data_IF_096015429969
#
_entry.id   IF_096015429969
#
_cell.length_a   1.000
_cell.length_b   1.000
_cell.length_c   1.000
_cell.angle_alpha   90.00
_cell.angle_beta   90.00
_cell.angle_gamma   90.00
#
_symmetry.space_group_name_H-M   'P 1'
#
loop_
_entity.id
_entity.type
_entity.pdbx_description
1 polymer ?
#
# COMPACT_ATOMS: atom_id res chain seq x y z
N UNK A 1 -3.77 19.11 -22.62
CA UNK A 1 -3.82 19.26 -21.23
C UNK A 1 -3.06 18.59 -19.98
N UNK A 2 -2.27 19.33 -19.53
CA UNK A 2 -1.57 18.82 -18.17
C UNK A 2 -2.02 18.32 -17.33
N UNK A 3 -2.48 17.20 -17.04
CA UNK A 3 -2.65 16.18 -15.68
C UNK A 3 -2.09 16.86 -14.35
N UNK A 4 -2.79 17.45 -13.61
CA UNK A 4 -1.98 18.21 -12.38
C UNK A 4 -2.52 17.32 -11.79
N UNK A 5 -1.63 16.06 -10.50
CA UNK A 5 -1.74 14.99 -10.17
C UNK A 5 -1.82 15.46 -8.80
N UNK A 6 -2.53 14.29 -7.56
CA UNK A 6 -2.73 15.12 -6.36
C UNK A 6 -1.80 15.09 -5.53
N UNK A 7 -0.71 14.32 -5.33
CA UNK A 7 0.60 14.31 -5.06
C UNK A 7 1.18 16.06 -5.33
N UNK A 8 1.54 16.65 -6.63
CA UNK A 8 1.48 18.03 -6.81
C UNK A 8 0.96 19.00 -5.73
N UNK A 9 -0.48 18.52 -5.62
CA UNK A 9 -1.21 19.53 -4.95
C UNK A 9 -0.78 19.31 -3.49
N UNK A 10 -0.33 18.20 -2.81
CA UNK A 10 0.08 18.64 -1.46
C UNK A 10 1.33 19.04 -1.16
N UNK A 11 2.35 18.65 -2.11
CA UNK A 11 3.45 19.41 -2.53
C UNK A 11 3.29 20.97 -2.57
N UNK A 12 2.46 21.66 -3.52
CA UNK A 12 2.22 22.93 -3.05
C UNK A 12 1.49 23.39 -1.95
N UNK A 13 0.93 22.41 -0.71
CA UNK A 13 0.19 23.00 0.60
C UNK A 13 1.38 22.98 1.11
N UNK A 14 2.63 23.09 1.73
CA UNK A 14 3.50 22.95 2.25
C UNK A 14 3.66 21.46 3.07
N UNK A 15 3.22 20.20 2.11
CA UNK A 15 3.11 19.05 3.08
C UNK A 15 4.66 18.04 2.43
N UNK A 16 5.44 18.22 3.70
CA UNK A 16 7.08 17.97 3.55
C UNK A 16 7.22 16.68 3.03
N UNK A 17 6.53 15.58 3.44
CA UNK A 17 6.59 14.52 2.59
C UNK A 17 5.99 14.44 1.19
N UNK A 18 5.48 15.29 0.96
CA UNK A 18 5.18 15.12 -0.51
C UNK A 18 5.51 15.72 -1.44
N UNK A 19 6.72 16.70 -0.39
CA UNK A 19 7.56 17.79 -1.84
C UNK A 19 8.73 16.29 -2.03
N UNK A 20 9.28 15.98 -0.89
CA UNK A 20 10.14 14.47 -0.84
C UNK A 20 10.05 13.74 -1.94
N UNK A 21 8.48 13.23 -1.49
CA UNK A 21 7.87 12.19 -3.10
C UNK A 21 7.76 12.86 -4.11
N UNK A 22 7.58 13.76 -4.30
CA UNK A 22 7.53 14.40 -5.66
C UNK A 22 9.06 14.36 -6.21
N UNK A 23 9.95 14.72 -5.35
CA UNK A 23 11.26 15.13 -5.96
C UNK A 23 12.09 13.88 -6.41
N UNK A 24 11.47 12.92 -5.44
CA UNK A 24 12.03 11.27 -5.75
C UNK A 24 11.18 10.41 -7.02
N UNK A 25 10.00 10.96 -7.40
CA UNK A 25 9.52 10.68 -8.28
C UNK A 25 10.16 10.83 -10.02
N UNK A 26 10.24 12.39 -9.88
CA UNK A 26 11.03 13.30 -10.61
C UNK A 26 13.27 12.37 -11.24
N UNK A 27 13.76 12.49 -9.85
CA UNK A 27 14.60 12.13 -10.15
C UNK A 27 15.25 10.42 -10.27
N UNK A 28 13.55 9.70 -10.18
CA UNK A 28 13.76 8.46 -11.08
C UNK A 28 12.97 8.34 -11.79
N UNK A 29 12.36 9.44 -12.59
CA UNK A 29 11.85 8.88 -13.93
C UNK A 29 10.16 8.00 -13.46
N UNK A 30 9.59 8.13 -12.47
CA UNK A 30 8.17 8.18 -11.48
C UNK A 30 7.66 8.90 -12.21
N UNK A 31 5.78 8.52 -12.36
CA UNK A 31 4.63 9.26 -12.10
C UNK A 31 4.50 9.24 -10.93
N UNK A 32 4.15 10.61 -10.69
CA UNK A 32 3.99 10.95 -9.12
C UNK A 32 2.65 10.51 -8.51
N UNK A 33 1.73 9.59 -9.10
CA UNK A 33 0.60 9.06 -8.58
C UNK A 33 0.58 8.16 -7.11
N UNK A 34 0.32 8.53 -5.83
CA UNK A 34 -0.07 7.59 -4.74
C UNK A 34 -1.01 6.78 -4.87
N UNK A 35 -2.19 7.14 -5.89
CA UNK A 35 -3.25 6.40 -5.55
C UNK A 35 -4.51 6.87 -6.67
N UNK A 36 -5.08 6.02 -7.23
CA UNK A 36 -6.29 6.80 -8.57
C UNK A 36 -7.04 7.43 -7.86
N UNK A 37 -7.80 7.01 -6.48
CA UNK A 37 -8.45 7.93 -5.95
C UNK A 37 -8.23 9.25 -5.64
N UNK A 38 -7.00 9.88 -6.14
CA UNK A 38 -7.09 11.06 -6.06
C UNK A 38 -6.67 11.82 -7.27
N UNK A 39 -7.18 11.19 -8.34
CA UNK A 39 -6.79 10.80 -9.50
C UNK A 39 -7.94 11.18 -10.21
N UNK A 40 -8.98 11.97 -10.34
CA UNK A 40 -10.59 11.81 -10.99
C UNK A 40 -10.72 11.73 -12.43
N UNK A 41 -9.48 13.01 -13.27
CA UNK A 41 -10.01 12.59 -14.47
C UNK A 41 -9.19 10.73 -14.99
N UNK A 42 -8.07 10.47 -14.24
CA UNK A 42 -7.26 9.31 -14.51
C UNK A 42 -8.76 7.86 -14.19
N UNK A 43 -8.98 8.42 -12.94
CA UNK A 43 -9.90 7.39 -12.62
C UNK A 43 -11.32 7.36 -13.35
N UNK A 44 -11.90 8.27 -13.97
CA UNK A 44 -13.38 8.44 -14.70
C UNK A 44 -12.85 7.82 -16.08
N UNK A 45 -11.70 7.80 -16.88
CA UNK A 45 -11.12 7.38 -18.26
C UNK A 45 -10.99 5.77 -17.31
N UNK A 46 -10.44 5.20 -16.86
CA UNK A 46 -10.51 3.83 -16.19
C UNK A 46 -11.69 3.29 -15.91
N UNK A 47 -12.49 4.11 -15.04
CA UNK A 47 -13.96 3.13 -15.07
C UNK A 47 -15.03 3.01 -16.42
N UNK A 48 -14.71 3.56 -17.13
CA UNK A 48 -15.41 3.99 -18.11
C UNK A 48 -15.24 2.94 -19.16
N UNK A 49 -13.59 2.09 -18.97
CA UNK A 49 -12.64 1.17 -19.80
C UNK A 49 -13.59 0.09 -19.59
N UNK A 50 -13.10 -0.11 -18.02
CA UNK A 50 -14.12 -1.62 -17.43
C UNK A 50 -15.57 -1.50 -16.97
N UNK A 51 -16.33 -0.27 -17.99
CA UNK A 51 -17.65 -0.48 -17.78
C UNK A 51 -18.74 -1.53 -18.75
N UNK A 52 -18.16 -2.02 -19.13
CA UNK A 52 -19.03 -3.10 -19.61
C UNK A 52 -18.82 -4.59 -19.13
N UNK A 53 -18.01 -5.16 -18.70
CA UNK A 53 -17.78 -6.24 -18.10
C UNK A 53 -18.20 -5.63 -16.53
N UNK A 54 -17.89 -4.65 -16.17
CA UNK A 54 -18.41 -4.53 -14.26
C UNK A 54 -19.84 -3.93 -13.78
N UNK A 55 -20.63 -3.22 -15.12
CA UNK A 55 -22.44 -3.13 -14.77
C UNK A 55 -22.70 -4.07 -14.95
N UNK A 56 -22.45 -5.36 -15.81
CA UNK A 56 -23.38 -6.64 -15.53
C UNK A 56 -23.35 -6.74 -14.25
N UNK A 57 -21.81 -7.34 -13.31
CA UNK A 57 -21.92 -7.43 -12.34
C UNK A 57 -22.42 -6.45 -10.89
N UNK A 58 -22.73 -5.07 -11.40
CA UNK A 58 -22.59 -4.09 -10.85
C UNK A 58 -24.97 -4.27 -10.70
N UNK A 59 -25.29 -4.58 -11.66
CA UNK A 59 -26.98 -4.87 -11.85
C UNK A 59 -26.87 -6.14 -11.53
N UNK A 60 -26.33 -7.22 -11.05
CA UNK A 60 -26.86 -8.23 -10.21
C UNK A 60 -26.53 -8.29 -8.49
N UNK A 61 -25.46 -7.22 -8.05
CA UNK A 61 -24.59 -7.28 -6.87
C UNK A 61 -24.90 -5.91 -6.35
N UNK A 62 -25.06 -5.08 -6.70
CA UNK A 62 -24.64 -3.52 -6.48
C UNK A 62 -25.00 -3.60 -5.00
N UNK A 63 -26.34 -4.22 -4.34
CA UNK A 63 -26.28 -4.18 -3.06
C UNK A 63 -25.22 -4.28 -2.35
N UNK A 64 -24.39 -5.64 -2.54
CA UNK A 64 -23.58 -5.52 -1.19
C UNK A 64 -21.95 -5.78 -2.37
N UNK A 65 -21.25 -5.27 -1.77
CA UNK A 65 -19.73 -4.64 -1.96
C UNK A 65 -19.23 -5.90 -2.10
N UNK A 66 -19.03 -7.12 -1.23
CA UNK A 66 -18.27 -8.02 -1.23
C UNK A 66 -18.62 -9.17 -2.32
N UNK A 67 -20.41 -9.06 -2.50
CA UNK A 67 -20.83 -10.02 -3.15
C UNK A 67 -20.42 -9.16 -4.89
N UNK A 68 -20.83 -8.14 -4.96
CA UNK A 68 -20.44 -7.31 -6.35
C UNK A 68 -18.50 -7.81 -7.09
N UNK A 69 -17.89 -7.54 -5.61
CA UNK A 69 -16.45 -7.97 -5.92
C UNK A 69 -15.87 -9.17 -6.49
N UNK A 70 -16.88 -9.86 -5.77
CA UNK A 70 -16.36 -11.57 -6.26
C UNK A 70 -17.26 -12.04 -7.66
N UNK A 71 -17.94 -11.41 -7.80
CA UNK A 71 -18.73 -11.57 -9.25
C UNK A 71 -17.82 -11.22 -10.61
N UNK A 72 -17.19 -9.86 -10.00
CA UNK A 72 -16.08 -9.23 -10.93
C UNK A 72 -14.90 -9.39 -11.32
N UNK A 73 -14.70 -10.68 -10.38
CA UNK A 73 -13.26 -11.18 -10.43
C UNK A 73 -13.56 -12.21 -11.34
N UNK A 74 -14.69 -12.62 -11.23
CA UNK A 74 -15.26 -13.97 -12.16
C UNK A 74 -15.08 -13.42 -13.64
N UNK A 75 -15.64 -12.09 -13.60
CA UNK A 75 -15.73 -11.90 -15.43
C UNK A 75 -14.00 -11.04 -15.69
N UNK A 76 -13.37 -11.00 -14.78
CA UNK A 76 -12.60 -10.49 -15.31
C UNK A 76 -10.62 -11.89 -15.06
N UNK A 77 -11.34 -12.89 -15.19
CA UNK A 77 -11.06 -14.24 -14.74
C UNK A 77 -9.61 -14.27 -13.91
N UNK A 78 -9.82 -13.62 -12.55
CA UNK A 78 -9.20 -13.31 -11.69
C UNK A 78 -9.51 -14.39 -10.49
N UNK A 79 -8.11 -15.15 -10.18
CA UNK A 79 -7.90 -16.13 -8.94
C UNK A 79 -7.27 -15.23 -7.71
N UNK A 80 -8.00 -15.27 -6.82
CA UNK A 80 -7.30 -14.61 -5.36
C UNK A 80 -6.69 -15.93 -4.99
N UNK A 81 -5.39 -15.89 -4.89
CA UNK A 81 -4.18 -16.25 -3.84
C UNK A 81 -4.73 -16.05 -2.41
N UNK A 82 -4.20 -17.47 -2.19
CA UNK A 82 -4.50 -17.52 -0.29
C UNK A 82 -3.58 -17.09 0.55
N UNK A 83 -3.30 -15.63 0.35
CA UNK A 83 -2.51 -14.63 2.22
C UNK A 83 -3.12 -14.40 2.91
N UNK A 84 -2.42 -14.52 3.66
CA UNK A 84 -2.92 -13.79 5.31
C UNK A 84 -2.39 -12.48 5.47
N UNK A 85 -3.65 -12.17 5.49
CA UNK A 85 -3.86 -10.39 5.37
C UNK A 85 -3.69 -10.05 7.10
N UNK A 86 -2.32 -9.16 8.02
CA UNK A 86 -2.65 -9.07 8.42
C UNK A 86 -3.22 -7.53 8.42
N UNK A 87 -3.29 -7.31 9.68
CA UNK A 87 -4.35 -6.32 10.19
C UNK A 87 -3.69 -4.72 10.45
N UNK A 88 -2.70 -5.22 10.91
CA UNK A 88 -1.88 -4.50 11.43
C UNK A 88 -0.39 -3.71 10.62
N UNK A 89 0.19 -2.70 11.18
CA UNK A 89 1.56 -1.98 10.42
C UNK A 89 2.78 -2.72 10.50
N UNK A 90 3.52 -2.92 9.26
CA UNK A 90 4.83 -3.57 9.54
C UNK A 90 6.07 -1.82 9.09
N UNK A 91 6.97 -1.92 9.99
CA UNK A 91 8.16 -1.24 9.74
C UNK A 91 9.44 -1.75 9.38
N UNK A 92 10.34 -1.79 8.43
CA UNK A 92 11.64 -2.80 8.34
C UNK A 92 12.68 -2.24 9.34
N UNK A 93 13.20 -3.31 9.93
CA UNK A 93 14.24 -2.98 10.87
C UNK A 93 15.68 -3.25 10.45
N UNK A 94 15.74 -4.25 9.32
CA UNK A 94 16.85 -4.26 8.81
C UNK A 94 16.48 -4.35 6.96
N UNK A 95 18.27 -4.37 6.61
CA UNK A 95 17.51 -4.05 4.64
C UNK A 95 16.48 -5.22 4.43
N UNK A 96 15.39 -5.35 3.31
CA UNK A 96 14.52 -5.98 3.20
C UNK A 96 14.24 -6.22 1.71
N UNK A 97 13.73 -7.00 0.99
CA UNK A 97 12.93 -7.55 0.05
C UNK A 97 11.23 -7.61 0.09
N UNK A 98 11.05 -6.52 -0.78
CA UNK A 98 9.47 -6.79 -0.86
C UNK A 98 8.28 -6.49 -2.13
N UNK A 99 7.82 -7.63 -2.11
CA UNK A 99 6.97 -7.47 -3.35
C UNK A 99 5.25 -6.44 -2.74
N UNK A 100 5.41 -5.31 -4.27
CA UNK A 100 3.93 -4.87 -3.96
C UNK A 100 2.74 -5.50 -4.30
N UNK A 101 1.70 -5.92 -3.43
CA UNK A 101 0.56 -6.48 -3.38
C UNK A 101 -0.57 -6.39 -4.09
N UNK A 102 -1.07 -5.21 -3.40
CA UNK A 102 -2.06 -4.22 -3.81
C UNK A 102 -0.94 -2.73 -3.40
N UNK A 103 -1.74 -1.70 -4.38
CA UNK A 103 -0.92 -0.42 -4.86
C UNK A 103 -1.30 0.75 -4.38
N UNK A 104 -2.83 0.76 -4.50
CA UNK A 104 -4.05 1.65 -4.77
C UNK A 104 -4.28 2.35 -3.42
N UNK A 105 -3.90 2.08 -2.51
CA UNK A 105 -4.02 2.58 -1.07
C UNK A 105 -2.67 3.08 -0.13
N UNK A 106 -2.88 3.86 0.68
CA UNK A 106 -1.83 4.16 1.51
C UNK A 106 -2.23 4.26 3.01
N UNK A 107 -1.13 3.14 3.58
CA UNK A 107 -0.34 2.45 3.26
C UNK A 107 -0.49 1.15 2.34
N UNK A 108 0.63 1.26 1.86
CA UNK A 108 0.72 0.21 0.48
C UNK A 108 0.90 -1.29 1.19
N UNK A 109 0.11 -2.05 0.34
CA UNK A 109 0.12 -3.70 1.24
C UNK A 109 1.56 -4.29 0.33
N UNK A 110 2.10 -5.50 1.14
CA UNK A 110 3.26 -5.81 0.82
C UNK A 110 3.04 -7.09 0.83
N UNK A 111 4.20 -8.09 0.78
CA UNK A 111 4.28 -9.14 0.48
C UNK A 111 5.55 -9.40 0.79
N UNK A 112 6.79 -9.74 2.22
CA UNK A 112 8.09 -9.47 2.59
C UNK A 112 8.38 -10.71 1.53
N UNK A 113 9.56 -10.33 1.14
CA UNK A 113 10.25 -11.56 0.56
C UNK A 113 11.35 -11.68 1.39
N UNK A 114 12.03 -11.09 2.17
CA UNK A 114 12.89 -11.25 2.79
C UNK A 114 12.85 -9.77 3.68
N UNK A 115 13.54 -10.54 4.99
CA UNK A 115 14.08 -9.26 6.04
C UNK A 115 13.14 -9.42 7.37
N UNK A 116 13.13 -8.59 7.84
CA UNK A 116 12.67 -8.46 9.53
C UNK A 116 11.89 -6.94 9.50
N UNK A 117 10.91 -7.41 10.23
CA UNK A 117 9.85 -6.14 10.22
C UNK A 117 9.32 -6.27 11.95
N UNK A 118 9.11 -4.58 12.19
CA UNK A 118 8.32 -4.86 13.53
C UNK A 118 7.23 -4.60 13.24
N UNK A 119 6.91 -5.40 13.69
CA UNK A 119 4.84 -5.27 13.72
C UNK A 119 4.17 -3.86 14.80
N UNK A 120 3.67 -3.17 14.50
CA UNK A 120 3.46 -2.29 15.17
C UNK A 120 1.93 -1.85 15.08
N UNK A 121 1.41 -1.60 15.86
CA UNK A 121 -0.50 -0.96 16.32
C UNK A 121 -0.55 0.29 15.23
N UNK A 122 0.46 1.30 15.20
CA UNK A 122 0.57 2.79 14.50
C UNK A 122 1.29 2.74 13.98
N UNK A 123 1.13 4.52 13.22
CA UNK A 123 2.58 4.76 12.19
C UNK A 123 3.26 5.62 13.10
N UNK A 124 4.73 5.84 13.09
CA UNK A 124 5.54 6.52 13.67
C UNK A 124 6.10 7.49 13.02
N UNK A 125 6.22 8.74 13.49
CA UNK A 125 7.26 9.97 12.59
C UNK A 125 8.64 9.06 12.35
N UNK A 126 9.60 8.39 13.12
CA UNK A 126 10.97 8.07 13.16
C UNK A 126 11.01 7.03 13.24
N UNK A 127 11.91 6.31 13.30
CA UNK A 127 12.41 4.73 13.49
C UNK A 127 12.75 4.95 15.45
N UNK A 128 13.40 6.15 15.69
CA UNK A 128 13.81 6.35 16.90
C UNK A 128 12.24 6.50 17.99
N UNK A 129 11.26 7.37 16.87
CA UNK A 129 10.21 7.40 18.32
C UNK A 129 9.54 5.99 18.48
N UNK A 130 9.55 5.44 17.42
CA UNK A 130 8.96 3.52 17.32
C UNK A 130 9.86 3.20 18.40
N UNK A 131 11.26 3.54 18.56
CA UNK A 131 12.25 2.43 19.21
C UNK A 131 11.91 2.74 20.99
N UNK A 132 11.74 4.52 20.92
CA UNK A 132 11.53 4.86 22.37
C UNK A 132 10.16 4.23 22.84
N UNK A 133 9.18 4.24 22.32
CA UNK A 133 7.96 3.94 22.04
C UNK A 133 7.70 2.45 23.23
N UNK A 134 8.64 1.44 21.90
CA UNK A 134 8.79 0.32 22.67
C UNK A 134 9.99 0.13 23.66
N UNK A 135 10.77 0.98 24.03
CA UNK A 135 11.30 0.68 25.38
C UNK A 135 10.25 1.16 26.69
N UNK A 136 9.82 1.91 26.45
CA UNK A 136 8.91 2.94 27.50
C UNK A 136 7.53 1.87 27.94
N UNK A 137 7.13 0.79 26.82
CA UNK A 137 6.03 0.21 27.19
C UNK A 137 4.64 0.47 26.54
N UNK A 138 4.90 1.51 25.57
CA UNK A 138 3.74 2.66 24.75
C UNK A 138 3.28 1.67 23.55
N UNK A 139 4.20 1.08 23.17
CA UNK A 139 3.81 0.10 22.20
C UNK A 139 4.48 -1.32 22.04
N UNK A 140 3.44 -2.41 21.24
CA UNK A 140 4.14 -3.77 21.49
C UNK A 140 5.37 -4.19 21.08
N UNK A 141 6.15 -4.85 21.39
CA UNK A 141 7.52 -5.69 21.14
C UNK A 141 7.38 -7.24 20.46
N UNK A 142 7.39 -7.02 18.95
CA UNK A 142 6.46 -7.60 18.39
C UNK A 142 7.48 -7.61 16.58
N UNK A 143 8.43 -8.48 16.64
CA UNK A 143 9.24 -8.88 15.16
C UNK A 143 8.87 -9.88 14.38
N UNK A 144 8.84 -10.04 13.49
CA UNK A 144 8.85 -11.16 12.85
C UNK A 144 9.91 -10.97 11.11
N UNK A 145 10.62 -12.12 11.16
CA UNK A 145 11.16 -12.71 10.32
C UNK A 145 11.20 -13.32 9.04
N UNK A 146 11.18 -13.34 7.65
CA UNK A 146 10.79 -13.48 6.53
C UNK A 146 12.31 -13.85 5.65
N UNK A 147 12.10 -15.06 5.13
CA UNK A 147 12.84 -15.44 4.37
C UNK A 147 11.79 -16.57 2.91
N UNK A 148 11.79 -16.29 1.52
CA UNK A 148 11.25 -16.70 0.10
C UNK A 148 9.79 -16.70 1.03
N UNK A 149 9.56 -15.26 1.10
CA UNK A 149 8.08 -15.26 1.77
C UNK A 149 7.11 -15.87 2.47
N UNK A 150 7.89 -16.82 3.34
CA UNK A 150 7.80 -17.32 4.49
C UNK A 150 7.97 -16.78 5.80
N UNK A 151 7.65 -16.99 6.70
CA UNK A 151 7.58 -16.65 8.57
C UNK A 151 8.65 -17.20 8.75
N UNK A 152 9.65 -17.32 9.18
CA UNK A 152 10.64 -18.05 9.70
C UNK A 152 11.11 -17.62 11.47
N UNK A 153 10.82 -16.17 11.72
CA UNK A 153 10.83 -16.26 13.19
C UNK A 153 9.48 -14.93 13.37
N UNK A 154 8.90 -15.35 14.67
CA UNK A 154 8.15 -14.30 15.48
C UNK A 154 8.95 -13.89 17.01
N UNK A 155 9.14 -13.21 17.04
CA UNK A 155 9.47 -12.87 18.64
C UNK A 155 8.43 -12.03 18.99
N UNK A 156 8.04 -12.64 20.43
CA UNK A 156 6.86 -11.74 20.93
C UNK A 156 7.19 -11.30 22.41
N UNK A 157 7.64 -10.40 22.51
CA UNK A 157 8.25 -9.75 23.91
C UNK A 157 6.83 -9.35 24.99
N UNK A 158 6.26 -8.32 24.43
CA UNK A 158 4.98 -7.45 24.87
C UNK A 158 3.66 -7.43 23.42
N UNK A 159 2.40 -7.57 24.03
CA UNK A 159 1.66 -7.73 23.37
C UNK A 159 0.55 -7.32 24.14
N UNK A 160 -0.15 -5.90 23.90
CA UNK A 160 -1.34 -5.21 24.50
C UNK A 160 -2.05 -4.17 23.69
N UNK A 161 -1.40 -3.78 22.66
CA UNK A 161 -2.30 -3.08 21.57
C UNK A 161 -2.88 -3.50 20.35
N UNK A 162 -1.94 -4.70 19.95
CA UNK A 162 -2.66 -5.65 18.71
C UNK A 162 -3.36 -6.46 19.32
N UNK A 163 -4.23 -6.97 18.34
CA UNK A 163 -5.08 -8.61 18.75
C UNK A 163 -4.11 -9.49 19.12
N UNK A 164 -4.01 -10.14 20.27
CA UNK A 164 -2.88 -11.78 20.10
C UNK A 164 -3.48 -12.95 19.40
N UNK A 165 -4.53 -12.85 19.26
CA UNK A 165 -5.17 -13.60 17.79
C UNK A 165 -4.95 -13.48 16.68
N UNK A 166 -4.59 -12.21 16.30
CA UNK A 166 -4.12 -12.09 14.70
C UNK A 166 -2.60 -12.34 14.73
N UNK A 167 -1.55 -11.92 16.03
CA UNK A 167 -0.13 -12.58 16.41
C UNK A 167 -0.36 -14.13 15.93
N UNK A 168 -1.17 -14.89 16.72
CA UNK A 168 -0.80 -16.14 16.93
C UNK A 168 -1.52 -16.65 15.75
N UNK A 169 -2.45 -16.45 14.51
CA UNK A 169 -2.72 -16.84 13.65
C UNK A 169 -1.46 -16.47 12.48
N UNK A 170 -0.69 -15.20 12.20
CA UNK A 170 0.36 -14.70 12.03
C UNK A 170 1.44 -16.05 12.41
N UNK A 171 1.83 -16.60 13.46
CA UNK A 171 2.51 -17.68 13.87
C UNK A 171 2.08 -19.14 13.25
N UNK A 172 0.89 -18.86 13.19
CA UNK A 172 0.73 -20.40 12.73
C UNK A 172 0.31 -20.71 11.67
N UNK A 173 0.57 -19.39 10.48
CA UNK A 173 0.14 -19.52 9.18
C UNK A 173 1.47 -19.83 8.28
N UNK A 174 1.13 -20.88 7.25
CA UNK A 174 1.98 -21.47 6.29
C UNK A 174 1.63 -20.39 4.68
N UNK A 175 0.98 -19.87 4.87
CA UNK A 175 0.64 -18.94 3.54
C UNK A 175 1.50 -17.47 3.34
N UNK A 176 2.23 -17.07 2.60
CA UNK A 176 2.11 -15.98 2.47
C UNK A 176 1.90 -14.80 2.82
N UNK A 177 2.51 -14.10 3.54
CA UNK A 177 1.69 -12.76 4.80
C UNK A 177 1.89 -11.85 3.98
N UNK A 178 0.60 -10.61 3.99
CA UNK A 178 0.65 -9.12 3.27
C UNK A 178 0.16 -8.50 4.56
N UNK A 179 1.30 -7.02 4.70
CA UNK A 179 1.23 -7.01 5.19
C UNK A 179 1.20 -4.87 4.61
N UNK A 180 1.00 -4.22 5.80
CA UNK A 180 0.12 -3.05 5.74
C UNK A 180 2.05 -2.42 6.09
N UNK A 181 2.26 -1.87 5.03
CA UNK A 181 3.81 -1.15 4.77
C UNK A 181 4.44 0.02 5.41
N UNK A 182 4.30 0.44 6.58
CA UNK A 182 4.42 1.75 6.54
C UNK A 182 5.91 2.17 6.95
N UNK A 183 6.79 3.03 6.36
CA UNK A 183 8.39 3.60 6.44
C UNK A 183 7.80 4.59 7.52
N UNK A 184 9.15 5.44 7.72
CA UNK A 184 9.02 6.45 8.53
C UNK A 184 8.51 8.01 7.64
N UNK A 185 8.09 8.91 8.09
CA UNK A 185 7.71 9.61 8.02
C UNK A 185 7.65 10.78 6.73
N UNK A 186 9.49 10.52 6.70
CA UNK A 186 10.21 11.45 5.09
C UNK A 186 9.98 10.70 4.79
N UNK A 187 9.40 9.25 4.16
CA UNK A 187 9.81 8.51 3.34
C UNK A 187 7.87 7.89 2.93
N UNK A 188 7.34 8.13 4.16
CA UNK A 188 5.53 7.65 3.70
C UNK A 188 5.13 7.80 2.45
N UNK A 189 5.17 9.01 1.35
CA UNK A 189 4.52 8.94 0.39
C UNK A 189 5.34 9.11 -0.61
N UNK A 190 7.15 8.11 -0.18
CA UNK A 190 7.71 7.82 -1.89
C UNK A 190 7.37 6.59 -2.17
N UNK A 191 6.78 5.48 -1.40
CA UNK A 191 7.12 4.08 -1.58
C UNK A 191 5.38 3.76 -2.30
N UNK A 192 4.41 4.95 -1.79
CA UNK A 192 3.22 4.52 -2.54
C UNK A 192 3.51 5.09 -4.25
N UNK A 193 3.94 5.94 -4.42
CA UNK A 193 4.71 6.54 -5.84
C UNK A 193 5.40 5.06 -6.31
N UNK A 194 6.00 4.68 -5.74
CA UNK A 194 6.63 3.19 -6.16
C UNK A 194 5.44 2.41 -6.59
N UNK A 195 4.95 1.93 -5.64
CA UNK A 195 3.98 0.84 -5.86
C UNK A 195 3.06 1.13 -7.21
N UNK A 196 2.82 2.29 -7.37
CA UNK A 196 1.74 2.88 -8.64
C UNK A 196 2.77 2.59 -9.95
N UNK A 197 4.05 2.90 -9.71
CA UNK A 197 5.12 2.71 -11.00
C UNK A 197 5.49 1.45 -11.29
N UNK A 198 5.14 -0.19 -10.37
CA UNK A 198 5.66 -1.26 -11.11
C UNK A 198 4.06 -2.07 -10.78
N UNK A 199 4.37 -3.25 -11.62
CA UNK A 199 3.36 -4.73 -11.81
C UNK A 199 3.21 -5.03 -9.94
N UNK A 200 1.93 -5.12 -9.91
CA UNK A 200 1.67 -5.56 -8.43
C UNK A 200 1.66 -7.26 -8.48
N UNK A 201 2.28 -7.79 -7.42
CA UNK A 201 2.44 -9.32 -7.54
C UNK A 201 3.99 -9.95 -8.65
N UNK A 202 4.46 -8.92 -9.15
CA UNK A 202 5.27 -9.12 -10.37
C UNK A 202 6.57 -8.27 -10.08
N UNK A 203 6.85 -7.61 -9.14
CA UNK A 203 7.97 -6.87 -8.67
C UNK A 203 8.86 -7.13 -7.78
N UNK A 204 9.94 -6.33 -7.23
CA UNK A 204 10.90 -6.48 -6.66
C UNK A 204 11.37 -5.16 -6.08
N UNK A 205 11.19 -4.74 -4.47
CA UNK A 205 11.79 -3.75 -4.24
C UNK A 205 12.80 -3.73 -3.08
N UNK A 206 13.54 -3.58 -3.06
CA UNK A 206 14.65 -3.50 -2.13
C UNK A 206 14.81 -2.30 -0.78
N UNK A 207 14.44 -2.58 0.32
CA UNK A 207 14.68 -1.39 1.22
C UNK A 207 15.66 -1.34 1.79
N UNK A 208 16.52 -0.63 1.70
CA UNK A 208 17.76 0.09 2.18
C UNK A 208 17.31 0.31 3.54
N UNK A 209 18.03 0.66 4.62
CA UNK A 209 18.09 1.51 5.97
C UNK A 209 19.03 2.27 5.74
N UNK A 210 19.07 3.34 5.47
CA UNK A 210 20.34 4.35 5.37
C UNK A 210 20.06 5.24 6.28
N UNK A 211 20.73 4.54 7.06
CA UNK A 211 21.27 5.30 8.72
C UNK A 211 19.66 5.40 9.88
N UNK A 212 19.42 6.13 10.55
CA UNK A 212 18.66 6.02 11.26
C UNK A 212 17.52 6.21 11.04
N UNK A 213 17.11 7.13 10.20
CA UNK A 213 15.63 7.33 9.83
C UNK A 213 15.08 7.56 8.34
N UNK A 214 16.00 7.60 7.13
CA UNK A 214 15.74 7.38 5.46
C UNK A 214 15.85 6.16 5.46
N UNK A 215 14.72 5.76 4.61
CA UNK A 215 14.36 4.46 3.87
C UNK A 215 15.12 4.68 2.51
N UNK A 216 15.85 4.24 2.01
CA UNK A 216 16.52 3.50 0.42
C UNK A 216 15.36 2.73 -0.50
N UNK A 217 15.05 3.25 -1.32
CA UNK A 217 14.20 2.26 -2.07
C UNK A 217 14.92 1.73 -3.48
N UNK A 218 15.33 0.97 -3.94
CA UNK A 218 15.77 0.73 -5.16
C UNK A 218 14.65 -0.62 -5.99
N UNK A 219 13.70 -0.36 -6.89
CA UNK A 219 13.44 -1.15 -8.04
C UNK A 219 14.13 -2.12 -8.78
N UNK A 220 14.60 -3.30 -7.99
CA UNK A 220 14.85 -4.47 -8.68
C UNK A 220 13.92 -4.93 -10.01
N UNK A 221 13.17 -5.36 -9.84
CA UNK A 221 12.09 -5.74 -10.77
C UNK A 221 10.80 -5.16 -10.65
N UNK A 222 10.06 -5.40 -12.40
CA UNK A 222 8.85 -5.00 -12.26
C UNK A 222 8.42 -3.50 -12.89
N UNK A 223 9.25 -2.80 -13.04
CA UNK A 223 9.12 -1.33 -13.10
C UNK A 223 8.31 -1.26 -14.85
N UNK A 224 7.51 -0.18 -14.49
CA UNK A 224 6.01 -0.15 -16.09
C UNK A 224 6.69 0.91 -16.80
N UNK A 225 6.47 1.06 -17.46
CA UNK A 225 6.32 2.72 -18.18
C UNK A 225 4.99 3.44 -17.88
N UNK A 226 4.86 4.93 -17.88
CA UNK A 226 4.42 6.00 -17.78
C UNK A 226 3.44 5.91 -17.96
N UNK A 227 2.91 5.31 -19.40
CA UNK A 227 1.31 5.49 -20.08
C UNK A 227 0.92 4.20 -19.58
N UNK A 228 1.75 3.36 -18.89
CA UNK A 228 0.93 1.95 -18.19
C UNK A 228 0.21 2.33 -16.89
N UNK A 229 1.22 3.11 -16.12
CA UNK A 229 0.65 3.62 -14.94
C UNK A 229 -0.27 4.77 -15.07
N UNK A 230 -0.26 5.85 -15.84
CA UNK A 230 -1.64 6.62 -16.34
C UNK A 230 -2.57 5.61 -16.79
N UNK A 231 -2.61 5.30 -17.53
CA UNK A 231 -3.81 3.69 -17.86
C UNK A 231 -4.67 2.83 -16.66
N UNK A 232 -3.78 3.09 -15.70
CA UNK A 232 -3.90 2.46 -14.34
C UNK A 232 -4.03 0.85 -14.77
N UNK A 233 -2.76 0.41 -15.77
CA UNK A 233 -2.65 -0.95 -15.81
C UNK A 233 -1.30 -1.35 -14.73
N UNK A 234 -1.24 -0.64 -13.78
CA UNK A 234 -0.57 -0.91 -12.76
C UNK A 234 -1.46 -1.77 -11.31
N UNK A 235 -2.83 -1.75 -11.58
CA UNK A 235 -4.03 -1.87 -10.69
C UNK A 235 -4.29 -3.16 -11.05
N UNK A 236 -4.53 -4.01 -9.76
CA UNK A 236 -5.14 -5.50 -9.71
C UNK A 236 -6.81 -4.90 -9.92
N UNK A 237 -7.34 -6.37 -10.78
CA UNK A 237 -8.53 -6.43 -10.59
C UNK A 237 -9.28 -6.84 -9.54
N UNK A 238 -8.88 -6.62 -8.00
CA UNK A 238 -9.57 -6.41 -7.51
C UNK A 238 -9.82 -4.85 -7.05
N UNK A 239 -8.58 -4.24 -6.84
CA UNK A 239 -8.68 -2.67 -6.83
C UNK A 239 -9.47 -2.37 -7.86
N UNK A 240 -9.17 -2.54 -9.40
CA UNK A 240 -10.42 -2.00 -10.23
C UNK A 240 -11.80 -2.03 -10.15
N UNK A 241 -11.93 -3.19 -9.39
CA UNK A 241 -13.66 -3.64 -9.18
C UNK A 241 -13.96 -3.09 -8.02
N UNK A 242 -13.36 -3.03 -6.68
CA UNK A 242 -13.37 -1.89 -5.54
C UNK A 242 -13.62 -0.42 -6.04
N UNK A 243 -13.13 -0.19 -6.71
CA UNK A 243 -13.15 1.13 -7.34
C UNK A 243 -14.05 1.66 -8.26
N UNK A 244 -14.79 0.96 -9.00
CA UNK A 244 -15.84 0.21 -9.81
C UNK A 244 -17.29 0.73 -9.06
N UNK A 245 -17.03 -0.40 -7.93
CA UNK A 245 -18.80 0.05 -6.78
C UNK A 245 -18.32 1.31 -6.11
N UNK A 246 -17.49 1.63 -5.89
CA UNK A 246 -17.51 3.08 -5.59
C UNK A 246 -17.62 4.14 -6.06
N UNK A 247 -17.13 4.24 -7.32
CA UNK A 247 -17.41 5.61 -8.35
C UNK A 247 -18.71 5.43 -9.02
N UNK A 248 -19.52 4.09 -8.64
CA UNK A 248 -21.11 3.69 -9.29
C UNK A 248 -22.02 4.10 -8.45
N UNK A 249 -21.43 3.90 -7.21
CA UNK A 249 -22.39 4.07 -6.35
C UNK A 249 -22.27 5.87 -5.23
N UNK A 250 -21.05 6.54 -6.47
CA UNK A 250 -20.72 8.25 -6.16
C UNK A 250 -20.23 8.41 -4.99
N UNK A 251 -19.49 7.37 -4.11
CA UNK A 251 -18.95 7.60 -2.99
C UNK A 251 -17.60 7.95 -2.57
N UNK A 252 -17.27 7.94 -4.23
CA UNK A 252 -15.74 9.14 -4.23
C UNK A 252 -15.63 10.53 -4.06
N UNK A 253 -15.13 11.29 -3.16
CA UNK A 253 -15.15 12.09 -3.08
C UNK A 253 -14.04 12.60 -2.93
N UNK A 254 -13.04 13.04 -3.47
CA UNK A 254 -11.18 13.27 -3.76
C UNK A 254 -11.24 14.14 -2.51
N UNK A 255 -11.32 14.94 -2.11
CA UNK A 255 -11.13 16.26 -1.14
C UNK A 255 -11.48 15.17 0.41
N UNK A 256 -12.42 14.37 0.34
CA UNK A 256 -12.35 13.38 2.16
C UNK A 256 -11.43 12.55 1.91
N UNK A 257 -10.80 12.05 0.80
CA UNK A 257 -10.11 11.18 0.37
C UNK A 257 -8.58 11.64 0.87
N UNK A 258 -8.28 13.01 0.45
CA UNK A 258 -7.14 13.82 0.83
C UNK A 258 -7.04 14.30 1.88
N UNK A 259 -8.16 14.36 2.54
CA UNK A 259 -8.44 14.83 3.97
C UNK A 259 -8.06 13.70 5.03
N UNK A 260 -8.76 12.22 4.54
CA UNK A 260 -8.42 11.29 5.21
C UNK A 260 -6.72 10.65 4.88
N UNK A 261 -6.08 11.03 4.03
CA UNK A 261 -5.02 10.78 3.98
C UNK A 261 -4.08 11.67 4.66
N UNK A 262 -4.15 13.05 5.14
CA UNK A 262 -3.34 13.77 5.56
C UNK A 262 -3.27 13.31 6.90
N UNK A 263 -4.89 12.74 7.60
CA UNK A 263 -4.90 12.59 8.95
C UNK A 263 -4.13 11.13 9.30
N UNK A 264 -3.78 10.39 8.00
CA UNK A 264 -2.69 9.40 8.67
C UNK A 264 -1.48 9.40 8.34
N UNK A 265 -0.57 10.78 7.71
CA UNK A 265 0.38 11.01 7.66
C UNK A 265 0.88 11.21 8.86
N UNK A 266 2.22 10.47 9.15
CA UNK A 266 2.70 10.54 10.46
C UNK A 266 3.11 11.75 10.93
N UNK A 267 3.04 12.34 12.30
CA UNK A 267 3.36 13.64 12.16
C UNK A 267 4.52 13.39 13.35
#
# INVERSE_FOLDING_TARGET
MRVVFALETLASRGIANASRALDYAKSNGMVPIISFYLEPELMNRLMRRYREPLERAYKEAGFERTLFVRRALQLLDYRSENYMNFAYYATPLSDAEIEVYENNQVPVKVVPLRGKFRLTFMSYSSLNELETRVKEGNEDDVIAEFDNSQLIKIEKRRVVFMELKSIDQLAATRSKVVLNFVPTAPTFLIFPVIAMNVRPKNNKILVRRGGDEDLEYVVAEGRVKENEVIEGNTLTPVEISRMYYEWRSRKINRDLELQGLIARLPY
#
